data_IF_479830198613
#
_entry.id   IF_479830198613
#
_cell.length_a   1.000
_cell.length_b   1.000
_cell.length_c   1.000
_cell.angle_alpha   90.00
_cell.angle_beta   90.00
_cell.angle_gamma   90.00
#
_symmetry.space_group_name_H-M   'P 1'
#
loop_
_entity.id
_entity.type
_entity.pdbx_description
1 polymer ?
#
# COMPACT_ATOMS: atom_id res chain seq x y z
N UNK A 1 18.35 27.46 -24.01
CA UNK A 1 17.19 28.19 -23.09
C UNK A 1 17.93 27.51 -21.94
N UNK A 2 18.78 28.62 -20.44
CA UNK A 2 19.07 28.57 -19.67
C UNK A 2 17.41 28.29 -18.97
N UNK A 3 17.11 27.03 -18.98
CA UNK A 3 15.77 27.30 -17.86
C UNK A 3 15.84 27.06 -16.61
N UNK A 4 15.76 28.35 -15.45
CA UNK A 4 15.88 28.09 -14.38
C UNK A 4 14.41 27.01 -13.74
N UNK A 5 15.25 26.60 -12.92
CA UNK A 5 14.48 25.25 -12.19
C UNK A 5 13.58 26.11 -11.26
N UNK A 6 11.94 25.63 -11.22
CA UNK A 6 11.33 26.31 -10.35
C UNK A 6 10.76 28.05 -10.83
N UNK A 7 11.28 28.11 -11.98
CA UNK A 7 10.64 29.41 -12.55
C UNK A 7 9.06 29.51 -12.80
N UNK A 8 8.37 31.04 -12.10
CA UNK A 8 6.70 30.74 -11.56
C UNK A 8 6.39 31.82 -12.33
N UNK A 9 5.17 31.73 -13.05
CA UNK A 9 4.23 33.26 -13.01
C UNK A 9 3.23 33.12 -11.52
N UNK A 10 3.09 32.25 -10.78
CA UNK A 10 2.24 32.02 -9.82
C UNK A 10 2.89 32.77 -8.63
N UNK A 11 2.15 33.62 -7.92
CA UNK A 11 2.00 34.51 -6.39
C UNK A 11 1.72 34.02 -5.54
N UNK A 12 0.80 32.52 -5.58
CA UNK A 12 0.46 31.73 -4.18
C UNK A 12 1.50 30.60 -3.98
N UNK A 13 1.54 30.28 -2.85
CA UNK A 13 2.09 28.75 -2.36
C UNK A 13 2.17 27.60 -2.69
N UNK A 14 2.70 27.21 -4.38
CA UNK A 14 1.91 26.25 -5.12
C UNK A 14 2.74 24.73 -4.36
N UNK A 15 3.77 25.25 -3.89
CA UNK A 15 4.77 24.02 -3.04
C UNK A 15 3.97 23.41 -1.98
N UNK A 16 3.38 23.95 -1.29
CA UNK A 16 2.37 23.32 -0.08
C UNK A 16 1.50 21.55 -0.35
N UNK A 17 0.96 22.09 -1.54
CA UNK A 17 0.48 21.22 -2.13
C UNK A 17 0.94 19.49 -2.22
N UNK A 18 2.42 19.83 -3.08
CA UNK A 18 2.85 18.76 -3.35
C UNK A 18 3.78 18.66 -2.19
N UNK A 19 4.38 19.11 -1.13
CA UNK A 19 5.27 18.96 0.10
C UNK A 19 4.69 18.71 1.00
N UNK A 20 3.08 18.61 1.64
CA UNK A 20 2.19 17.89 2.16
C UNK A 20 1.48 16.56 1.86
N UNK A 21 1.43 16.07 -0.06
CA UNK A 21 1.55 14.62 -0.14
C UNK A 21 2.46 14.46 -0.26
N UNK A 22 4.18 14.52 -0.19
CA UNK A 22 5.48 14.21 -0.24
C UNK A 22 5.66 13.62 1.36
N UNK A 23 4.69 14.32 2.38
CA UNK A 23 5.33 14.11 3.77
C UNK A 23 4.39 13.19 4.29
N UNK A 24 2.98 13.39 3.84
CA UNK A 24 1.69 12.22 3.87
C UNK A 24 2.17 10.81 3.95
N UNK A 25 2.87 10.53 2.19
CA UNK A 25 3.07 9.33 2.06
C UNK A 25 4.77 8.79 2.39
N UNK A 26 5.24 10.19 3.09
CA UNK A 26 6.59 9.33 3.71
C UNK A 26 5.93 8.66 5.31
N UNK A 27 5.00 9.50 5.78
CA UNK A 27 4.16 8.91 7.01
C UNK A 27 3.70 7.61 7.30
N UNK A 28 3.36 7.56 6.14
CA UNK A 28 2.01 6.24 5.44
C UNK A 28 3.10 5.22 4.99
N UNK A 29 4.69 5.65 4.37
CA UNK A 29 5.52 4.23 4.06
C UNK A 29 6.18 3.75 5.30
N UNK A 30 6.59 5.12 6.16
CA UNK A 30 7.24 4.64 7.53
C UNK A 30 6.76 3.52 8.33
N UNK A 31 5.21 4.17 8.36
CA UNK A 31 4.24 3.09 8.96
C UNK A 31 4.23 2.44 8.84
N UNK A 32 3.82 2.12 7.72
CA UNK A 32 3.67 0.80 6.80
C UNK A 32 4.66 0.22 6.86
N UNK A 33 5.47 0.23 6.74
CA UNK A 33 6.92 -0.78 6.22
C UNK A 33 7.11 -1.12 8.07
N UNK A 34 7.60 -0.43 8.88
CA UNK A 34 7.02 -0.52 10.36
C UNK A 34 5.84 -1.71 10.72
N UNK A 35 5.08 -1.08 10.45
CA UNK A 35 3.57 -2.53 10.84
C UNK A 35 3.63 -4.12 9.93
N UNK A 36 4.63 -3.93 8.39
CA UNK A 36 5.14 -4.65 7.82
C UNK A 36 6.49 -5.72 8.57
N UNK A 37 7.64 -5.33 9.20
CA UNK A 37 8.14 -5.76 9.65
C UNK A 37 8.20 -6.14 11.23
N UNK A 38 7.36 -5.86 12.06
CA UNK A 38 7.01 -5.98 13.73
C UNK A 38 6.72 -7.14 13.57
N UNK A 39 5.34 -7.87 12.63
CA UNK A 39 4.90 -8.60 12.74
C UNK A 39 4.26 -9.23 13.97
N UNK A 40 3.65 -8.41 14.88
CA UNK A 40 2.91 -8.60 15.88
C UNK A 40 1.72 -7.98 16.56
N UNK A 41 0.93 -7.73 17.10
CA UNK A 41 -0.86 -7.44 17.80
C UNK A 41 -1.53 -7.85 16.19
N UNK A 42 -1.56 -8.52 15.55
CA UNK A 42 -2.02 -8.49 14.50
C UNK A 42 -3.50 -9.17 14.35
N UNK A 43 -4.12 -10.03 15.29
CA UNK A 43 -5.18 -10.45 15.62
C UNK A 43 -5.44 -10.03 16.83
N UNK A 44 -6.52 -10.16 16.78
CA UNK A 44 -7.51 -9.68 18.45
C UNK A 44 -8.65 -10.80 17.96
N UNK A 45 -8.91 -11.79 18.87
CA UNK A 45 -10.19 -12.68 18.87
C UNK A 45 -10.46 -13.02 17.33
N UNK A 46 -11.93 -12.03 16.34
CA UNK A 46 -11.88 -12.69 15.55
C UNK A 46 -11.74 -11.12 14.61
N UNK A 47 -10.84 -10.29 14.84
CA UNK A 47 -10.49 -9.16 14.17
C UNK A 47 -9.34 -9.66 13.98
N UNK A 48 -9.08 -9.82 12.33
CA UNK A 48 -7.64 -9.68 11.55
C UNK A 48 -7.29 -8.81 10.90
N UNK A 49 -6.06 -7.99 11.48
CA UNK A 49 -5.99 -7.07 10.51
C UNK A 49 -5.65 -6.95 8.87
N UNK A 50 -6.32 -6.33 7.88
CA UNK A 50 -6.19 -5.98 6.45
C UNK A 50 -5.15 -5.83 5.96
N UNK A 51 -3.89 -5.92 6.64
CA UNK A 51 -2.47 -5.60 6.73
C UNK A 51 -1.71 -7.26 6.11
N UNK A 52 -2.81 -7.74 6.74
CA UNK A 52 -2.77 -9.71 7.38
C UNK A 52 -3.20 -10.74 7.01
N UNK A 53 -4.45 -10.13 6.39
CA UNK A 53 -4.97 -10.78 5.61
C UNK A 53 -4.46 -10.73 4.06
N UNK A 54 -4.92 -12.25 3.47
CA UNK A 54 -5.53 -13.81 4.33
C UNK A 54 -3.92 -14.00 4.55
N UNK A 55 -3.84 -14.69 6.05
CA UNK A 55 -3.25 -15.25 6.87
C UNK A 55 -2.57 -16.42 6.06
N UNK A 56 -1.46 -16.44 5.71
CA UNK A 56 -0.89 -17.40 4.83
C UNK A 56 0.16 -18.61 5.59
N UNK A 57 0.75 -17.54 6.82
CA UNK A 57 2.06 -18.19 7.36
C UNK A 57 1.64 -18.05 8.67
N UNK A 58 1.47 -19.05 9.74
CA UNK A 58 1.02 -18.66 11.23
C UNK A 58 2.58 -17.96 11.65
N UNK A 59 2.42 -17.14 11.98
CA UNK A 59 3.46 -16.78 13.44
C UNK A 59 3.95 -17.79 14.16
N UNK A 60 5.19 -17.96 14.43
CA UNK A 60 5.81 -18.65 15.15
C UNK A 60 5.13 -18.23 16.78
N UNK A 61 4.93 -17.02 17.04
CA UNK A 61 4.31 -16.72 18.55
C UNK A 61 2.74 -17.30 18.95
N UNK A 62 2.80 -17.95 17.97
CA UNK A 62 1.33 -18.78 18.08
C UNK A 62 0.10 -18.09 17.25
N UNK A 63 0.13 -16.48 17.33
CA UNK A 63 -1.10 -16.05 16.48
C UNK A 63 -1.25 -16.03 15.19
N UNK A 64 -2.61 -16.41 14.51
CA UNK A 64 -3.00 -16.95 13.27
C UNK A 64 -3.34 -18.11 13.34
N UNK A 65 -3.18 -19.13 14.82
CA UNK A 65 -3.87 -20.14 14.78
C UNK A 65 -4.51 -21.10 14.29
N UNK A 66 -4.62 -21.68 12.90
CA UNK A 66 -6.05 -22.40 12.77
C UNK A 66 -6.70 -21.40 11.47
N UNK A 67 -6.49 -20.85 11.28
CA UNK A 67 -6.86 -19.67 10.01
C UNK A 67 -5.71 -19.35 8.74
N UNK A 68 -5.04 -20.26 9.08
CA UNK A 68 -3.60 -19.71 8.23
C UNK A 68 -3.68 -21.21 6.70
N UNK A 69 -3.47 -20.58 5.55
CA UNK A 69 -3.61 -21.18 4.30
C UNK A 69 -2.74 -22.17 4.07
N UNK A 70 -1.17 -21.55 4.40
CA UNK A 70 -0.13 -22.54 3.98
C UNK A 70 0.82 -23.62 5.51
N UNK A 71 0.22 -23.34 7.05
CA UNK A 71 0.12 -23.65 8.03
C UNK A 71 1.70 -23.01 8.75
N UNK A 72 2.35 -23.79 8.96
CA UNK A 72 3.37 -23.16 9.90
C UNK A 72 4.44 -22.34 8.92
N UNK A 73 5.38 -21.29 9.65
CA UNK A 73 6.25 -20.44 8.66
C UNK A 73 7.37 -21.70 8.19
N UNK A 74 7.69 -21.68 7.06
CA UNK A 74 8.58 -22.28 6.49
C UNK A 74 9.92 -21.59 6.81
N UNK A 75 10.58 -22.80 7.52
CA UNK A 75 11.77 -23.16 8.20
C UNK A 75 12.95 -22.63 7.06
N UNK A 76 12.75 -22.69 5.69
CA UNK A 76 13.48 -22.42 4.80
C UNK A 76 13.81 -20.95 4.27
N UNK A 77 13.00 -20.00 5.32
CA UNK A 77 13.41 -18.56 5.36
C UNK A 77 14.52 -18.26 6.29
N UNK A 78 15.36 -17.37 5.68
CA UNK A 78 16.61 -17.19 6.24
C UNK A 78 16.00 -16.54 7.56
N UNK A 79 16.77 -16.57 8.63
CA UNK A 79 16.72 -15.85 9.83
C UNK A 79 17.35 -14.45 10.08
N UNK A 80 17.29 -13.96 9.11
CA UNK A 80 17.53 -12.39 9.40
C UNK A 80 16.24 -11.43 8.44
N UNK A 81 15.34 -11.98 8.17
CA UNK A 81 13.94 -11.93 7.76
C UNK A 81 13.12 -11.87 8.70
N UNK A 82 12.73 -10.70 9.44
CA UNK A 82 11.64 -10.55 10.30
C UNK A 82 10.35 -11.40 9.86
N UNK A 83 10.01 -12.27 10.73
CA UNK A 83 8.52 -13.37 10.80
C UNK A 83 7.18 -12.42 10.54
N UNK A 84 6.86 -12.33 10.08
CA UNK A 84 5.53 -11.54 9.30
C UNK A 84 5.17 -11.80 8.42
N UNK A 85 4.08 -12.45 8.46
CA UNK A 85 2.90 -12.32 7.09
C UNK A 85 2.71 -11.51 5.99
N UNK A 86 2.57 -10.57 6.95
CA UNK A 86 2.02 -9.38 6.08
C UNK A 86 3.75 -8.56 4.98
N UNK A 87 4.52 -9.07 4.92
CA UNK A 87 5.33 -8.86 3.80
C UNK A 87 5.23 -9.28 2.33
N UNK A 88 4.48 -10.66 2.72
CA UNK A 88 4.23 -11.34 1.12
C UNK A 88 3.01 -10.89 0.33
N UNK A 89 1.85 -10.36 0.97
CA UNK A 89 0.50 -9.94 0.91
C UNK A 89 1.01 -8.49 0.65
N UNK A 90 1.58 -7.33 1.42
CA UNK A 90 1.63 -6.32 0.89
C UNK A 90 1.99 -5.40 -0.61
N UNK A 91 3.05 -6.50 -1.07
CA UNK A 91 2.86 -6.48 -2.35
C UNK A 91 1.96 -6.46 -3.50
N UNK A 92 0.59 -6.89 -3.28
CA UNK A 92 -0.45 -7.05 -3.89
C UNK A 92 -1.38 -5.46 -3.86
N UNK A 93 -1.68 -5.44 -3.11
CA UNK A 93 -2.39 -4.06 -2.63
C UNK A 93 -1.20 -2.46 -3.12
N UNK A 94 -0.24 -2.88 -2.80
CA UNK A 94 1.29 -1.85 -3.36
C UNK A 94 1.30 -1.78 -4.84
N UNK A 95 1.60 -2.77 -5.24
CA UNK A 95 1.68 -3.05 -6.70
C UNK A 95 0.26 -2.59 -7.67
N UNK A 96 -1.13 -2.47 -7.38
CA UNK A 96 -2.47 -1.82 -7.35
C UNK A 96 -2.11 -0.51 -7.41
N UNK A 97 -1.76 0.19 -6.65
CA UNK A 97 -1.55 1.60 -6.16
C UNK A 97 -0.77 2.02 -6.73
N UNK A 98 0.42 1.71 -7.08
CA UNK A 98 1.67 2.47 -7.91
C UNK A 98 1.65 2.12 -9.42
N UNK A 99 1.40 0.89 -9.52
CA UNK A 99 0.42 0.96 -11.07
C UNK A 99 -0.58 1.33 -11.72
N UNK A 100 -1.28 2.65 -10.78
CA UNK A 100 -2.34 3.29 -11.06
C UNK A 100 -2.43 4.36 -11.78
N UNK A 101 -2.77 5.18 -12.94
CA UNK A 101 -2.70 5.93 -13.57
C UNK A 101 -2.79 7.23 -12.72
N UNK A 102 -4.07 7.11 -12.37
CA UNK A 102 -4.03 8.38 -11.12
C UNK A 102 -3.08 8.83 -9.61
N UNK A 103 -2.11 7.42 -9.44
CA UNK A 103 -1.37 7.67 -8.47
C UNK A 103 0.27 8.08 -9.34
N UNK A 104 -0.18 7.84 -10.49
CA UNK A 104 1.77 8.89 -11.75
C UNK A 104 1.38 10.08 -10.97
N UNK A 105 0.51 10.90 -10.59
CA UNK A 105 0.22 12.28 -11.01
C UNK A 105 0.87 12.73 -9.96
N UNK A 106 0.53 12.29 -8.53
CA UNK A 106 1.07 12.13 -7.49
C UNK A 106 2.60 11.93 -7.55
N UNK A 107 3.21 11.00 -7.79
CA UNK A 107 4.71 10.86 -7.95
C UNK A 107 5.37 11.86 -8.13
N UNK A 108 4.88 11.78 -9.59
CA UNK A 108 5.44 13.03 -11.02
C UNK A 108 5.53 14.44 -10.34
N UNK A 109 4.48 15.10 -9.51
CA UNK A 109 4.29 16.28 -8.66
C UNK A 109 4.89 16.21 -7.64
N UNK A 110 4.79 15.29 -6.43
CA UNK A 110 5.54 15.49 -5.32
C UNK A 110 6.51 14.92 -5.24
N UNK A 111 7.18 13.75 -6.02
CA UNK A 111 8.82 13.29 -5.73
C UNK A 111 9.72 13.93 -7.49
N UNK A 112 9.41 13.98 -8.43
CA UNK A 112 10.32 13.98 -9.52
C UNK A 112 9.54 15.21 -10.04
N UNK A 113 8.83 16.05 -9.89
CA UNK A 113 8.75 17.58 -9.80
C UNK A 113 8.46 18.14 -11.39
N UNK A 114 7.99 17.05 -11.89
CA UNK A 114 8.04 17.13 -13.14
C UNK A 114 6.43 17.43 -13.65
N UNK A 115 6.06 18.81 -14.39
CA UNK A 115 5.96 19.85 -13.49
C UNK A 115 5.02 19.54 -12.30
N UNK A 116 5.10 20.44 -11.07
CA UNK A 116 4.86 20.65 -9.68
C UNK A 116 3.34 21.10 -9.64
N UNK A 117 3.76 22.19 -10.82
CA UNK A 117 2.01 22.56 -10.59
C UNK A 117 1.50 23.28 -12.17
N UNK A 118 0.64 24.07 -12.39
CA UNK A 118 0.66 24.50 -13.97
C UNK A 118 0.93 26.03 -13.83
N UNK A 119 1.78 26.30 -14.63
CA UNK A 119 2.60 27.54 -14.36
C UNK A 119 4.05 27.55 -13.69
N UNK A 120 4.38 26.37 -13.40
CA UNK A 120 5.66 26.09 -12.51
C UNK A 120 6.35 25.17 -13.26
N UNK A 121 7.71 25.76 -13.63
CA UNK A 121 8.72 25.56 -14.22
C UNK A 121 8.89 24.06 -13.60
N UNK A 122 9.17 22.50 -14.02
CA UNK A 122 9.65 21.55 -13.20
C UNK A 122 11.73 21.56 -13.70
N UNK A 123 11.96 20.36 -13.35
CA UNK A 123 12.79 20.44 -13.50
C UNK A 123 13.11 19.50 -14.37
N UNK A 124 13.92 20.32 -15.92
CA UNK A 124 14.16 19.68 -17.08
C UNK A 124 14.45 18.50 -17.38
N UNK A 125 13.88 17.51 -18.06
CA UNK A 125 14.32 16.75 -18.81
C UNK A 125 14.98 16.49 -19.68
N UNK A 126 16.14 16.14 -20.29
CA UNK A 126 16.77 16.14 -21.38
C UNK A 126 16.36 14.77 -22.13
N UNK A 127 15.80 14.16 -22.24
CA UNK A 127 15.60 12.80 -22.86
C UNK A 127 14.39 12.03 -22.20
N UNK A 128 12.98 12.69 -22.51
CA UNK A 128 11.85 11.74 -22.38
C UNK A 128 11.32 11.01 -22.91
N UNK A 129 11.53 9.62 -22.42
CA UNK A 129 11.65 8.57 -23.28
C UNK A 129 9.67 7.86 -22.52
N UNK A 130 9.22 8.69 -22.20
CA UNK A 130 7.83 8.84 -21.96
C UNK A 130 7.18 7.62 -21.55
N UNK A 131 6.06 6.86 -22.01
CA UNK A 131 5.21 5.42 -21.82
C UNK A 131 6.34 4.40 -22.69
N UNK A 132 7.60 4.49 -23.51
CA UNK A 132 8.22 3.77 -23.65
C UNK A 132 9.30 2.80 -23.01
N UNK A 133 9.42 3.99 -21.84
CA UNK A 133 10.41 3.49 -20.64
C UNK A 133 10.24 3.27 -19.34
N UNK A 134 10.28 3.58 -18.52
CA UNK A 134 9.69 3.21 -16.83
C UNK A 134 7.65 3.00 -16.85
N UNK A 135 7.64 3.71 -17.87
CA UNK A 135 5.86 3.95 -17.97
C UNK A 135 5.16 2.80 -18.50
N UNK A 136 6.16 1.79 -19.09
CA UNK A 136 5.49 0.22 -19.14
C UNK A 136 4.72 -0.68 -18.15
N UNK A 137 5.45 -0.41 -17.14
CA UNK A 137 4.35 -1.30 -15.95
C UNK A 137 3.34 -0.30 -15.59
N UNK A 138 3.10 0.91 -16.25
CA UNK A 138 1.37 1.25 -16.01
C UNK A 138 0.71 0.40 -16.62
N UNK A 139 1.19 -0.60 -17.82
CA UNK A 139 0.40 -1.61 -18.21
C UNK A 139 -0.11 -2.67 -17.68
N UNK A 140 1.04 -3.10 -16.85
CA UNK A 140 0.47 -4.19 -15.76
C UNK A 140 -0.63 -4.05 -15.02
N UNK A 141 -1.30 -2.46 -14.54
CA UNK A 141 -2.58 -2.33 -13.99
C UNK A 141 -3.28 -3.02 -14.03
N UNK A 142 -3.31 -3.21 -15.18
CA UNK A 142 -4.87 -4.45 -15.77
C UNK A 142 -4.54 -5.32 -15.07
N UNK A 143 -3.49 -5.87 -15.11
CA UNK A 143 -3.03 -7.03 -14.45
C UNK A 143 -3.25 -7.13 -13.11
N UNK A 144 -2.75 -5.95 -12.19
CA UNK A 144 -2.80 -6.07 -10.79
C UNK A 144 -4.27 -5.77 -9.96
N UNK A 145 -4.92 -5.49 -11.48
CA UNK A 145 -6.68 -5.10 -10.90
C UNK A 145 -7.39 -6.67 -10.74
N UNK A 146 -7.07 -7.17 -11.45
CA UNK A 146 -7.64 -8.77 -11.60
C UNK A 146 -7.55 -9.35 -9.89
N UNK A 147 -6.17 -9.71 -9.47
CA UNK A 147 -5.53 -9.84 -8.00
C UNK A 147 -6.06 -9.17 -7.17
N UNK A 148 -6.28 -7.56 -7.08
CA UNK A 148 -6.81 -6.63 -5.97
C UNK A 148 -8.06 -7.23 -5.64
N UNK A 149 -9.16 -7.58 -6.99
CA UNK A 149 -10.25 -8.23 -6.51
C UNK A 149 -10.77 -8.99 -6.48
N UNK A 150 -9.75 -9.79 -6.36
CA UNK A 150 -9.68 -11.02 -5.56
C UNK A 150 -9.53 -10.90 -4.15
N UNK A 151 -8.50 -10.29 -4.02
CA UNK A 151 -7.78 -9.73 -2.29
C UNK A 151 -8.99 -8.69 -1.48
N UNK A 152 -9.99 -8.02 -2.31
CA UNK A 152 -10.92 -7.82 -2.17
C UNK A 152 -11.87 -8.39 -1.61
N UNK A 153 -12.29 -9.59 -1.99
CA UNK A 153 -13.26 -10.57 -1.70
C UNK A 153 -12.69 -11.64 -0.84
N UNK A 154 -11.46 -11.80 -0.12
CA UNK A 154 -10.74 -12.13 0.93
C UNK A 154 -10.90 -11.12 2.11
N UNK A 155 -10.89 -9.79 1.80
CA UNK A 155 -10.94 -8.58 2.65
C UNK A 155 -12.41 -9.16 3.27
N UNK A 156 -13.40 -9.13 2.48
CA UNK A 156 -14.91 -8.99 2.69
C UNK A 156 -15.14 -10.35 3.47
N UNK A 157 -14.43 -11.72 2.97
CA UNK A 157 -14.51 -12.81 3.94
C UNK A 157 -14.26 -12.35 5.60
N UNK A 158 -13.03 -12.10 5.92
CA UNK A 158 -12.76 -11.65 6.86
C UNK A 158 -13.63 -10.32 8.01
N UNK A 159 -14.04 -9.94 6.84
CA UNK A 159 -14.88 -8.34 7.32
C UNK A 159 -15.98 -9.28 7.77
N UNK A 160 -16.66 -10.61 6.95
CA UNK A 160 -18.14 -11.16 7.61
C UNK A 160 -17.86 -11.70 8.59
N UNK A 161 -16.17 -12.58 8.98
CA UNK A 161 -16.28 -13.28 10.01
C UNK A 161 -16.30 -12.92 11.13
N UNK A 162 -15.77 -11.41 11.41
CA UNK A 162 -15.24 -10.91 12.25
C UNK A 162 -16.74 -10.02 13.02
N UNK A 163 -17.90 -10.20 12.21
CA UNK A 163 -19.15 -10.05 12.92
C UNK A 163 -19.54 -11.12 13.89
N UNK A 164 -18.94 -12.63 13.63
CA UNK A 164 -19.31 -13.59 14.82
C UNK A 164 -18.70 -13.66 15.66
N UNK A 165 -19.05 -13.76 16.79
CA UNK A 165 -18.26 -13.80 17.84
C UNK A 165 -18.87 -14.71 19.21
N UNK A 166 -18.07 -16.12 19.06
CA UNK A 166 -18.49 -17.64 19.21
C UNK A 166 -19.81 -18.15 19.40
N UNK A 167 -20.33 -17.69 17.65
CA UNK A 167 -21.24 -18.15 17.17
C UNK A 167 -22.84 -17.28 17.32
N UNK A 168 -22.43 -16.08 18.28
CA UNK A 168 -23.30 -15.03 18.50
C UNK A 168 -23.35 -14.07 17.29
N UNK A 169 -23.96 -12.94 17.06
CA UNK A 169 -24.02 -11.89 15.81
C UNK A 169 -23.48 -10.89 17.31
N UNK A 170 -22.08 -9.88 17.10
CA UNK A 170 -21.46 -9.23 17.81
C UNK A 170 -21.06 -7.91 16.72
N UNK A 171 -22.01 -7.14 16.56
CA UNK A 171 -21.12 -6.10 15.60
C UNK A 171 -20.41 -5.22 16.92
N UNK A 172 -19.37 -5.17 16.55
CA UNK A 172 -18.33 -3.90 16.95
C UNK A 172 -18.24 -2.82 15.97
N UNK A 173 -17.13 -1.63 16.34
CA UNK A 173 -16.90 -1.18 15.67
C UNK A 173 -16.09 -1.45 15.17
N UNK A 174 -15.25 -2.41 14.94
CA UNK A 174 -13.73 -2.89 14.27
C UNK A 174 -14.44 -3.78 13.51
N UNK A 175 -15.93 -4.16 13.41
CA UNK A 175 -16.69 -4.95 12.61
C UNK A 175 -17.43 -4.08 11.05
N UNK A 176 -17.43 -2.84 12.05
CA UNK A 176 -18.09 -1.96 10.72
C UNK A 176 -16.85 -1.48 9.93
N UNK A 177 -15.98 -1.18 10.74
CA UNK A 177 -14.63 -0.63 9.80
C UNK A 177 -13.97 -1.58 8.90
N UNK A 178 -14.16 -2.85 9.47
CA UNK A 178 -13.58 -3.91 8.27
C UNK A 178 -14.51 -4.03 6.68
N UNK A 179 -15.61 -3.69 6.67
CA UNK A 179 -16.59 -3.99 5.92
C UNK A 179 -16.99 -2.76 4.91
N UNK A 180 -16.64 -1.33 5.59
CA UNK A 180 -16.50 0.47 5.19
C UNK A 180 -15.31 -0.13 4.20
#
# INVERSE_FOLDING_TARGET
MNQRVFYTHRNDQWWIEPALTAFGFLCFVVYTTWRALSGIDFQYENYLSPFYSPLLFENPLGEGAGHSWFGAWPQAIPSWIPTSPAIFILIFPLSFRLTCYYYRKFYYRSFFLTPPACAVQGIPRTNYKGETGLLVIQNLHRQTLYIAILYICVLYYDGFISLFRDGQLGIGVGSIILII
#
